data_IF_631478823054
#
_entry.id   IF_631478823054
#
_cell.length_a   1.000
_cell.length_b   1.000
_cell.length_c   1.000
_cell.angle_alpha   90.00
_cell.angle_beta   90.00
_cell.angle_gamma   90.00
#
_symmetry.space_group_name_H-M   'P 1'
#
loop_
_entity.id
_entity.type
_entity.pdbx_description
1 polymer ?
#
# COMPACT_ATOMS: atom_id res chain seq x y z
N UNK A 1 -38.98 1.36 31.24
CA UNK A 1 -38.34 1.12 30.24
C UNK A 1 -36.84 0.98 30.07
N UNK A 2 -35.70 0.09 30.12
CA UNK A 2 -34.25 0.63 30.33
C UNK A 2 -33.83 0.41 28.84
N UNK A 3 -33.28 1.49 28.03
CA UNK A 3 -32.48 1.24 27.19
C UNK A 3 -31.34 0.92 26.83
N UNK A 4 -31.36 -0.01 26.24
CA UNK A 4 -30.10 -0.95 26.03
C UNK A 4 -28.79 0.02 25.09
N UNK A 5 -27.91 0.21 25.93
CA UNK A 5 -26.57 1.11 25.56
C UNK A 5 -25.81 -0.37 24.90
N UNK A 6 -26.17 0.51 22.94
CA UNK A 6 -25.17 -0.16 22.37
C UNK A 6 -24.05 0.29 22.34
N UNK A 7 -22.64 -0.72 22.73
CA UNK A 7 -21.38 -0.92 22.56
C UNK A 7 -21.01 -0.84 21.63
N UNK A 8 -20.96 0.52 21.04
CA UNK A 8 -20.22 0.36 19.13
C UNK A 8 -18.25 -0.82 19.77
N UNK A 9 -18.85 -1.32 18.72
CA UNK A 9 -18.07 -2.47 18.98
C UNK A 9 -16.49 -1.80 19.02
N UNK A 10 -15.77 -1.82 20.00
CA UNK A 10 -14.07 -1.35 20.32
C UNK A 10 -13.25 -1.59 18.97
N UNK A 11 -13.39 -0.78 18.10
CA UNK A 11 -12.24 -1.25 17.47
C UNK A 11 -10.82 -1.92 17.87
N UNK A 12 -10.15 -2.41 17.53
CA UNK A 12 -9.02 -3.19 18.00
C UNK A 12 -7.99 -2.63 17.87
N UNK A 13 -7.10 -2.44 18.61
CA UNK A 13 -6.20 -1.19 18.18
C UNK A 13 -5.45 -2.10 17.12
N UNK A 14 -5.44 -1.22 16.05
CA UNK A 14 -4.99 -1.62 14.90
C UNK A 14 -3.58 -2.66 14.35
N UNK A 15 -3.68 -4.01 14.50
CA UNK A 15 -2.21 -4.48 14.73
C UNK A 15 -1.27 -3.86 13.19
N UNK A 16 -0.37 -3.17 14.31
CA UNK A 16 0.67 -2.48 13.32
C UNK A 16 1.23 -3.18 11.94
N UNK A 17 1.57 -4.65 12.15
CA UNK A 17 2.03 -5.33 11.72
C UNK A 17 1.27 -5.28 10.06
N UNK A 18 -0.08 -5.72 10.86
CA UNK A 18 -1.07 -5.68 9.59
C UNK A 18 -1.35 -4.32 9.22
N UNK A 19 -1.15 -3.43 9.49
CA UNK A 19 -1.14 -1.62 8.55
C UNK A 19 0.07 -1.86 7.95
N UNK A 20 1.37 -2.47 7.90
CA UNK A 20 2.79 -2.60 7.15
C UNK A 20 2.51 -3.08 5.93
N UNK A 21 1.94 -5.00 6.44
CA UNK A 21 0.89 -4.98 5.25
C UNK A 21 0.10 -4.96 4.27
N UNK A 22 -0.64 -4.24 4.38
CA UNK A 22 -1.57 -3.76 3.89
C UNK A 22 -0.64 -2.28 3.48
N UNK A 23 -0.07 -1.98 3.33
CA UNK A 23 0.40 -0.97 2.96
C UNK A 23 1.65 -1.31 1.75
N UNK A 24 1.83 -2.17 1.94
CA UNK A 24 2.82 -3.07 1.13
C UNK A 24 2.28 -3.62 -0.35
N UNK A 25 1.13 -4.45 0.22
CA UNK A 25 0.04 -5.02 -0.98
C UNK A 25 -0.73 -3.79 -1.00
N UNK A 26 -0.80 -2.59 -1.04
CA UNK A 26 -1.52 -1.41 -1.67
C UNK A 26 -0.65 -0.82 -2.78
N UNK A 27 0.68 -0.69 -2.37
CA UNK A 27 1.75 -0.35 -3.38
C UNK A 27 1.84 -1.36 -4.61
N UNK A 28 1.84 -2.54 -4.41
CA UNK A 28 1.94 -3.80 -5.04
C UNK A 28 0.84 -3.62 -6.14
N UNK A 29 -0.48 -3.80 -5.55
CA UNK A 29 -1.29 -3.51 -6.42
C UNK A 29 -1.58 -2.30 -7.32
N UNK A 30 -0.94 -1.00 -6.82
CA UNK A 30 -1.15 0.34 -7.91
C UNK A 30 -0.08 0.14 -8.98
N UNK A 31 1.01 -0.61 -8.51
CA UNK A 31 2.03 -0.77 -9.49
C UNK A 31 1.64 -1.70 -10.73
N UNK A 32 0.94 -2.95 -10.07
CA UNK A 32 0.12 -4.37 -11.12
C UNK A 32 -0.64 -3.09 -12.04
N UNK A 33 -1.49 -2.01 -11.42
CA UNK A 33 -2.53 -1.79 -12.19
C UNK A 33 -2.22 -0.46 -13.41
N UNK A 34 -0.86 -0.09 -12.71
CA UNK A 34 -0.18 1.54 -14.11
C UNK A 34 0.48 0.04 -15.00
N UNK A 35 0.68 -0.98 -14.49
CA UNK A 35 1.86 -1.65 -15.50
C UNK A 35 0.87 -2.53 -16.20
N UNK A 36 -0.52 -3.16 -16.01
CA UNK A 36 -1.65 -3.33 -17.09
C UNK A 36 -2.18 -2.14 -18.20
N UNK A 37 -2.01 -0.99 -17.25
CA UNK A 37 -2.33 0.19 -18.42
C UNK A 37 -1.29 0.80 -19.72
N UNK A 38 -0.42 0.92 -18.84
CA UNK A 38 0.75 1.43 -20.46
C UNK A 38 0.49 0.41 -21.42
N UNK A 39 0.57 -0.69 -21.84
CA UNK A 39 -0.20 -0.99 -23.25
C UNK A 39 -1.42 -0.52 -23.78
N UNK A 40 -2.16 -0.63 -23.05
CA UNK A 40 -3.72 0.47 -22.96
C UNK A 40 -3.47 1.62 -23.41
N UNK A 41 -2.50 2.50 -23.60
CA UNK A 41 -2.17 4.19 -23.63
C UNK A 41 -2.97 4.06 -25.21
N UNK A 42 -3.58 5.31 -25.14
CA UNK A 42 -4.05 5.88 -26.87
C UNK A 42 -2.59 5.75 -27.45
N UNK A 43 -2.50 5.51 -28.78
CA UNK A 43 -1.11 5.63 -29.96
C UNK A 43 -0.25 7.32 -29.23
N UNK A 44 -1.29 8.48 -29.42
CA UNK A 44 -1.12 10.06 -29.46
C UNK A 44 -0.86 10.45 -27.76
N UNK A 45 -0.80 9.28 -26.84
CA UNK A 45 -0.03 9.97 -25.65
C UNK A 45 1.24 10.36 -25.69
N UNK A 46 1.33 11.53 -24.96
CA UNK A 46 2.83 11.88 -24.89
C UNK A 46 3.69 11.07 -24.22
N UNK A 47 5.30 11.14 -25.11
CA UNK A 47 6.00 10.10 -24.35
C UNK A 47 6.51 10.41 -23.09
N UNK A 48 6.17 11.54 -22.61
CA UNK A 48 6.77 11.74 -21.12
C UNK A 48 5.75 10.92 -20.44
N UNK A 49 4.32 11.00 -20.82
CA UNK A 49 3.14 10.68 -19.57
C UNK A 49 4.11 9.56 -19.71
N UNK A 50 4.02 8.37 -20.66
CA UNK A 50 4.98 7.32 -20.35
C UNK A 50 6.12 6.97 -19.79
N UNK A 51 6.89 7.89 -19.03
CA UNK A 51 8.40 7.79 -18.50
C UNK A 51 7.98 7.92 -17.48
N UNK A 52 6.62 9.00 -16.65
CA UNK A 52 6.00 9.35 -15.62
C UNK A 52 5.58 8.09 -15.21
N UNK A 53 4.50 7.24 -15.74
CA UNK A 53 4.42 6.53 -15.44
C UNK A 53 5.39 4.98 -15.12
N UNK A 54 6.14 5.19 -16.21
CA UNK A 54 7.19 3.94 -15.71
C UNK A 54 7.76 4.63 -14.28
N UNK A 55 8.32 5.47 -14.19
CA UNK A 55 8.86 5.72 -13.21
C UNK A 55 8.38 5.66 -11.60
N UNK A 56 6.77 5.97 -11.64
CA UNK A 56 5.70 6.15 -10.76
C UNK A 56 5.75 4.13 -10.53
N UNK A 57 5.82 3.31 -11.30
CA UNK A 57 5.79 1.77 -11.24
C UNK A 57 7.23 1.99 -10.18
N UNK A 58 8.34 2.13 -10.84
CA UNK A 58 9.50 1.90 -10.31
C UNK A 58 9.91 2.68 -8.57
N UNK A 59 9.31 4.07 -8.45
CA UNK A 59 8.84 4.13 -6.93
C UNK A 59 7.95 3.63 -6.37
N UNK A 60 6.45 2.52 -6.66
CA UNK A 60 6.14 2.07 -5.89
C UNK A 60 6.64 0.97 -5.59
N UNK A 61 7.66 0.16 -6.00
CA UNK A 61 8.53 -1.19 -5.99
C UNK A 61 9.30 -0.71 -4.88
N UNK A 62 9.77 0.31 -4.93
CA UNK A 62 10.89 1.03 -3.85
C UNK A 62 10.39 0.86 -2.23
N UNK A 63 8.98 1.72 -2.72
CA UNK A 63 8.35 1.88 -1.42
C UNK A 63 7.88 0.98 -0.95
N UNK A 64 7.18 -0.23 -1.58
CA UNK A 64 6.96 -1.42 -0.94
C UNK A 64 8.00 -2.31 -0.19
N UNK A 65 9.62 -2.12 -0.68
CA UNK A 65 10.59 -2.25 0.05
C UNK A 65 10.98 -1.88 1.27
N UNK A 66 11.19 -0.52 1.23
CA UNK A 66 11.08 0.62 2.62
C UNK A 66 10.12 -0.29 3.47
N UNK A 67 9.22 -0.30 2.98
CA UNK A 67 7.64 -0.65 3.96
C UNK A 67 8.10 -1.65 4.81
N UNK A 68 8.32 -2.76 4.23
CA UNK A 68 8.80 -4.37 4.39
C UNK A 68 9.67 -4.13 5.39
N UNK A 69 10.80 -3.64 5.07
CA UNK A 69 12.22 -3.14 6.10
C UNK A 69 11.69 -2.67 7.01
N UNK A 70 11.05 -1.93 6.97
CA UNK A 70 10.53 -0.68 8.19
C UNK A 70 9.93 -1.68 9.38
N UNK A 71 8.80 -2.36 8.68
CA UNK A 71 8.14 -3.50 9.67
C UNK A 71 8.95 -4.24 10.20
N UNK A 72 9.79 -4.96 9.20
CA UNK A 72 11.37 -6.50 9.77
C UNK A 72 11.84 -5.51 11.12
N UNK A 73 12.44 -4.29 11.05
CA UNK A 73 13.19 -3.54 12.15
C UNK A 73 12.60 -3.36 13.57
N UNK A 74 10.89 -2.93 12.93
CA UNK A 74 10.41 -2.86 14.50
C UNK A 74 10.10 -4.00 15.05
N UNK A 75 9.42 -4.58 14.53
CA UNK A 75 9.38 -6.44 14.88
C UNK A 75 10.44 -6.88 15.83
N UNK A 76 12.08 -6.83 15.44
CA UNK A 76 13.11 -6.98 16.09
C UNK A 76 13.56 -6.26 16.60
N UNK A 77 12.53 -5.01 17.20
CA UNK A 77 13.18 -4.21 18.37
C UNK A 77 11.94 -4.84 19.27
N UNK A 78 10.92 -5.47 19.06
CA UNK A 78 9.51 -5.69 19.77
C UNK A 78 10.10 -6.64 20.32
N UNK A 79 11.25 -7.45 20.39
CA UNK A 79 11.14 -9.12 20.64
C UNK A 79 12.43 -8.92 21.36
N UNK A 80 13.36 -7.95 21.73
CA UNK A 80 14.46 -7.73 22.73
C UNK A 80 13.68 -7.15 24.31
#
# INVERSE_FOLDING_TARGET
MTVPTTTAPAVPPTDIALVFDQATNMADLARGDISKLLPTLPDNTSLWIHVDLVRAVHHLRAASVLIDRAADAIEAEAVK
#
